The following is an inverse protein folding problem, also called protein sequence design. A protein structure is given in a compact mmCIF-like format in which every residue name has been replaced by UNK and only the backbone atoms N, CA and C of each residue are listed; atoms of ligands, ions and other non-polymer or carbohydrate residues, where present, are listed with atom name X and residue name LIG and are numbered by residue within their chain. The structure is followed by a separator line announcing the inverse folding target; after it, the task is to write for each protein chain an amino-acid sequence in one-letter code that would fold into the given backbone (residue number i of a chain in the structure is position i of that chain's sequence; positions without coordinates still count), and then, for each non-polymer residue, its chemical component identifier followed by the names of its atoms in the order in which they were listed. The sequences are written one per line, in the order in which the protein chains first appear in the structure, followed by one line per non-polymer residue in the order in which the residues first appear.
data_IF_756306080002
#
_entry.id   IF_756306080002
#
_cell.length_a   1.000
_cell.length_b   1.000
_cell.length_c   1.000
_cell.angle_alpha   90.00
_cell.angle_beta   90.00
_cell.angle_gamma   90.00
#
_symmetry.space_group_name_H-M   'P 1'
#
loop_
_entity.id
_entity.type
_entity.pdbx_description
1 polymer ?
#
# COMPACT_ATOMS: atom_id res chain seq x y z
N UNK A 1 -38.25 -11.65 17.96
CA UNK A 1 -37.18 -10.54 17.54
C UNK A 1 -35.69 -11.25 17.19
N UNK A 2 -35.95 -12.27 15.88
CA UNK A 2 -34.91 -13.57 15.65
C UNK A 2 -33.98 -12.44 15.53
N UNK A 3 -32.62 -12.96 16.40
CA UNK A 3 -31.23 -12.44 15.37
C UNK A 3 -31.09 -13.10 14.84
N UNK A 4 -30.86 -12.02 12.99
CA UNK A 4 -30.14 -12.48 11.81
C UNK A 4 -28.85 -12.88 12.42
N UNK A 5 -28.32 -13.72 12.59
CA UNK A 5 -27.22 -14.34 12.40
C UNK A 5 -26.23 -14.03 11.57
N UNK A 6 -25.68 -12.89 11.61
CA UNK A 6 -24.92 -12.48 10.45
C UNK A 6 -24.00 -13.44 10.02
N UNK A 7 -23.57 -14.60 9.32
CA UNK A 7 -22.57 -15.26 9.12
C UNK A 7 -21.18 -14.78 8.95
N UNK A 8 -20.30 -14.72 9.69
CA UNK A 8 -18.93 -14.05 9.16
C UNK A 8 -18.16 -15.00 8.29
N UNK A 9 -17.55 -13.96 7.37
CA UNK A 9 -16.56 -14.14 6.55
C UNK A 9 -15.30 -14.61 7.24
N UNK A 10 -14.48 -15.72 6.28
CA UNK A 10 -13.00 -15.86 6.96
C UNK A 10 -12.16 -15.18 6.32
N UNK A 11 -11.07 -14.32 6.93
CA UNK A 11 -10.53 -13.68 6.82
C UNK A 11 -8.74 -14.32 7.11
N UNK A 12 -7.76 -14.28 6.29
CA UNK A 12 -6.46 -14.39 6.42
C UNK A 12 -5.63 -13.89 5.42
N UNK A 13 -4.38 -14.34 5.46
CA UNK A 13 -3.34 -13.41 4.54
C UNK A 13 -2.28 -14.64 3.86
N UNK A 14 -2.24 -14.50 2.46
CA UNK A 14 -1.12 -15.65 1.60
C UNK A 14 -0.51 -15.07 0.97
N UNK A 15 1.00 -15.13 1.03
CA UNK A 15 1.55 -14.90 0.33
C UNK A 15 1.09 -14.87 -1.66
N UNK A 16 1.30 -13.95 -2.32
CA UNK A 16 1.44 -13.57 -3.79
C UNK A 16 2.62 -13.22 -4.60
N UNK A 17 2.40 -13.48 -5.65
CA UNK A 17 3.68 -12.83 -6.90
C UNK A 17 2.61 -13.09 -7.79
N UNK A 18 3.44 -11.59 -8.23
CA UNK A 18 2.96 -11.27 -10.31
C UNK A 18 4.60 -11.21 -10.37
N UNK A 19 4.14 -12.37 -11.12
CA UNK A 19 5.81 -12.75 -12.25
C UNK A 19 5.65 -11.45 -13.45
N UNK A 20 7.38 -11.12 -13.63
CA UNK A 20 8.10 -9.59 -13.86
C UNK A 20 8.34 -10.37 -15.24
N UNK A 21 7.72 -9.60 -16.74
CA UNK A 21 8.32 -9.72 -17.86
C UNK A 21 8.74 -9.11 -18.84
N UNK A 22 9.54 -9.12 -19.31
CA UNK A 22 10.20 -8.17 -20.73
C UNK A 22 8.95 -8.21 -21.84
N UNK A 23 8.51 -7.55 -21.90
CA UNK A 23 7.45 -7.22 -23.85
C UNK A 23 8.28 -7.17 -24.91
N UNK A 24 7.73 -7.31 -25.87
CA UNK A 24 7.91 -7.14 -27.47
C UNK A 24 8.27 -5.25 -27.55
N UNK A 25 9.51 -4.73 -27.72
CA UNK A 25 9.60 -3.34 -27.96
C UNK A 25 10.33 -3.07 -26.73
N UNK A 26 10.65 -3.85 -25.79
CA UNK A 26 11.97 -2.96 -24.29
C UNK A 26 11.15 -2.99 -23.15
N UNK A 27 9.64 -2.75 -22.97
CA UNK A 27 8.76 -2.52 -21.95
C UNK A 27 9.45 -3.70 -20.93
N UNK A 28 9.17 -3.22 -20.06
CA UNK A 28 9.05 -4.23 -18.62
C UNK A 28 7.84 -3.75 -17.92
N UNK A 29 7.33 -5.92 -17.50
CA UNK A 29 6.22 -5.62 -16.18
C UNK A 29 6.86 -6.20 -15.18
N UNK A 30 7.00 -4.92 -14.09
CA UNK A 30 7.89 -5.32 -12.90
C UNK A 30 7.52 -6.47 -11.95
N UNK A 31 8.48 -7.65 -11.74
CA UNK A 31 7.65 -8.46 -10.48
C UNK A 31 7.75 -7.77 -9.16
N UNK A 32 6.78 -8.53 -8.60
CA UNK A 32 6.35 -8.50 -6.97
C UNK A 32 5.77 -9.50 -6.57
N UNK A 33 6.18 -9.50 -5.05
CA UNK A 33 5.88 -10.38 -4.27
C UNK A 33 4.96 -9.65 -3.32
N UNK A 34 4.08 -9.98 -2.35
CA UNK A 34 2.70 -8.92 -2.00
C UNK A 34 2.04 -9.71 -0.96
N UNK A 35 1.49 -9.84 -0.40
CA UNK A 35 0.32 -10.54 0.62
C UNK A 35 -1.11 -9.80 -0.26
N UNK A 36 -1.59 -11.04 -0.37
CA UNK A 36 -3.04 -10.93 -0.78
C UNK A 36 -3.63 -11.03 0.17
N UNK A 37 -5.20 -11.00 0.10
CA UNK A 37 -6.67 -11.32 0.97
C UNK A 37 -7.29 -12.63 1.01
N UNK A 38 -7.64 -13.31 1.90
CA UNK A 38 -7.82 -14.75 1.35
C UNK A 38 -9.86 -14.55 2.13
N UNK A 39 -10.36 -14.52 1.54
CA UNK A 39 -11.80 -14.50 2.13
C UNK A 39 -12.75 -15.63 1.89
N UNK A 40 -13.11 -16.42 3.24
CA UNK A 40 -13.35 -17.63 2.83
C UNK A 40 -12.85 -18.75 1.94
N UNK A 41 -11.39 -18.41 2.37
CA UNK A 41 -10.40 -19.88 1.61
C UNK A 41 -9.85 -19.57 0.11
N UNK A 42 -10.57 -18.33 -0.28
CA UNK A 42 -10.56 -17.87 -1.75
C UNK A 42 -9.26 -16.88 -1.90
N UNK A 43 -8.70 -16.58 -2.28
CA UNK A 43 -7.78 -14.80 -2.94
C UNK A 43 -8.42 -14.18 -3.35
N UNK A 44 -8.85 -12.90 -2.97
CA UNK A 44 -9.66 -11.87 -3.09
C UNK A 44 -9.73 -11.34 -4.51
N UNK A 45 -8.25 -11.02 -4.62
CA UNK A 45 -7.56 -10.74 -6.11
C UNK A 45 -8.32 -12.09 -7.17
N UNK A 46 -8.33 -13.14 -6.91
CA UNK A 46 -8.93 -13.74 -8.02
C UNK A 46 -10.95 -13.33 -8.27
N UNK A 47 -11.27 -12.98 -7.54
CA UNK A 47 -12.58 -12.59 -7.79
C UNK A 47 -12.51 -11.25 -8.27
N UNK A 48 -11.87 -10.66 -8.62
CA UNK A 48 -11.63 -9.26 -9.33
C UNK A 48 -10.72 -9.63 -10.86
N UNK A 49 -12.38 -9.53 -12.04
CA UNK A 49 -12.13 -9.85 -13.34
C UNK A 49 -10.43 -9.34 -13.51
N UNK A 50 -9.59 -10.24 -14.17
CA UNK A 50 -8.47 -10.48 -14.68
C UNK A 50 -7.44 -9.02 -14.31
N UNK A 51 -7.81 -8.54 -13.12
CA UNK A 51 -6.97 -7.65 -13.10
C UNK A 51 -5.43 -7.63 -12.80
N UNK A 52 -4.53 -7.01 -13.30
CA UNK A 52 -3.24 -6.65 -13.23
C UNK A 52 -3.01 -5.68 -12.03
N UNK A 53 -3.04 -6.45 -10.75
CA UNK A 53 -2.93 -5.15 -9.43
C UNK A 53 -2.59 -6.24 -8.38
N UNK A 54 -1.77 -5.26 -7.40
CA UNK A 54 -0.97 -5.96 -6.12
C UNK A 54 -1.72 -5.01 -4.88
N UNK A 55 -1.58 -5.76 -3.97
CA UNK A 55 -2.05 -4.99 -2.70
C UNK A 55 -0.90 -4.21 -2.07
N UNK A 56 -1.26 -3.23 -1.13
CA UNK A 56 -0.20 -2.23 -0.67
C UNK A 56 0.44 -2.88 0.53
N UNK A 57 0.15 -4.03 0.38
CA UNK A 57 0.88 -4.89 1.79
C UNK A 57 2.31 -5.94 1.05
N UNK A 58 3.01 -5.02 -0.08
CA UNK A 58 3.84 -5.67 -1.38
C UNK A 58 5.63 -5.84 0.08
N UNK A 59 6.44 -6.76 -0.16
CA UNK A 59 7.17 -6.86 0.43
C UNK A 59 8.37 -5.89 -0.07
N UNK A 60 8.29 -5.17 -1.67
CA UNK A 60 9.64 -4.01 -1.89
C UNK A 60 8.59 -2.47 -1.05
N UNK A 61 7.22 -2.88 -0.29
CA UNK A 61 7.18 -1.24 0.44
C UNK A 61 8.10 -0.64 1.55
N UNK A 62 8.13 0.11 2.38
CA UNK A 62 8.88 0.33 3.35
C UNK A 62 8.30 -0.63 4.67
N UNK A 63 9.23 -0.78 5.46
CA UNK A 63 8.25 -1.10 7.01
C UNK A 63 7.66 -0.17 7.39
N UNK A 64 7.80 1.10 7.51
CA UNK A 64 7.15 2.36 8.00
C UNK A 64 5.75 1.83 7.25
N UNK A 65 5.39 2.07 5.90
CA UNK A 65 4.80 2.60 5.10
C UNK A 65 3.40 1.41 5.20
N UNK A 66 4.79 0.02 5.28
CA UNK A 66 3.76 -1.39 5.48
C UNK A 66 3.16 -1.10 6.58
N UNK A 67 2.95 -0.93 7.52
CA UNK A 67 3.14 -0.62 9.22
C UNK A 67 1.61 0.15 8.96
N UNK A 68 1.78 1.55 8.73
CA UNK A 68 0.34 2.59 8.62
C UNK A 68 -0.19 1.64 7.38
N UNK A 69 0.11 1.18 6.57
CA UNK A 69 -1.12 0.12 5.69
C UNK A 69 -1.71 -1.19 6.62
N UNK A 70 -1.06 -1.62 7.63
CA UNK A 70 -1.89 -2.27 8.07
C UNK A 70 -2.61 -1.68 9.20
N UNK A 71 -1.97 -0.69 9.88
CA UNK A 71 -2.61 -0.08 10.88
C UNK A 71 -3.94 0.93 10.44
N UNK A 72 -3.96 1.47 9.20
CA UNK A 72 -5.00 1.63 8.18
C UNK A 72 -5.54 0.80 7.80
N UNK A 73 -6.07 -0.44 7.82
CA UNK A 73 -6.91 -1.67 7.99
C UNK A 73 -7.40 -2.05 8.90
N UNK A 74 -6.54 -1.68 9.99
CA UNK A 74 -7.46 -1.96 11.32
C UNK A 74 -8.20 -0.98 11.61
N UNK A 75 -7.71 0.20 11.22
CA UNK A 75 -8.91 1.60 11.25
C UNK A 75 -7.97 2.70 12.66
N UNK A 76 -6.97 2.34 12.95
CA UNK A 76 -6.21 3.09 13.69
C UNK A 76 -5.78 4.40 13.34
N UNK A 77 -6.16 4.81 11.86
CA UNK A 77 -5.81 5.69 11.36
C UNK A 77 -7.19 6.37 10.49
N UNK A 78 -7.04 7.32 10.12
CA UNK A 78 -8.56 7.75 9.26
C UNK A 78 -8.51 6.96 7.62
N UNK A 79 -9.31 6.86 6.81
CA UNK A 79 -9.73 6.39 6.10
C UNK A 79 -8.48 7.44 4.79
N UNK A 80 -7.26 6.93 4.01
CA UNK A 80 -7.17 7.61 3.34
C UNK A 80 -7.54 8.26 2.10
N UNK A 81 -8.29 7.68 1.53
CA UNK A 81 -9.49 8.38 0.36
C UNK A 81 -10.72 8.73 1.05
N UNK A 82 -11.47 9.37 0.16
CA UNK A 82 -12.73 10.22 0.84
C UNK A 82 -13.62 9.47 1.02
N UNK A 83 -15.05 9.29 1.39
CA UNK A 83 -15.88 8.38 1.41
C UNK A 83 -15.74 7.26 2.32
N UNK A 84 -14.30 6.87 3.82
CA UNK A 84 -14.35 5.77 4.51
C UNK A 84 -13.39 4.93 3.42
N UNK A 85 -12.99 4.83 2.11
CA UNK A 85 -12.14 4.37 1.78
C UNK A 85 -10.94 4.08 1.30
N UNK A 86 -10.18 2.54 1.83
CA UNK A 86 -9.49 1.70 1.52
C UNK A 86 -8.91 1.15 0.27
N UNK A 87 -7.61 1.50 -0.02
CA UNK A 87 -6.86 0.81 -1.54
C UNK A 87 -6.46 -0.98 -0.64
N UNK A 88 -7.35 -1.45 -1.59
CA UNK A 88 -7.23 -2.59 -1.52
C UNK A 88 -6.70 -3.88 -2.56
N UNK A 89 -6.32 -3.06 -3.75
CA UNK A 89 -5.35 -3.19 -4.54
C UNK A 89 -5.27 -1.59 -5.46
N UNK A 90 -4.08 -1.74 -5.91
CA UNK A 90 -2.98 -0.76 -6.87
C UNK A 90 -2.12 -1.21 -7.86
N UNK A 91 -2.13 -0.21 -8.86
CA UNK A 91 -1.08 -0.35 -9.54
C UNK A 91 0.10 -0.68 -9.55
N UNK A 92 0.74 -2.10 -10.06
CA UNK A 92 1.79 -2.67 -9.45
C UNK A 92 3.06 -1.84 -9.76
N UNK A 93 2.85 -0.86 -10.79
CA UNK A 93 4.16 0.07 -11.37
C UNK A 93 4.51 0.99 -10.74
N UNK A 94 3.45 2.17 -10.18
CA UNK A 94 3.03 3.31 -9.55
C UNK A 94 2.68 3.80 -8.25
N UNK A 95 1.51 2.55 -7.39
CA UNK A 95 0.80 2.36 -6.73
C UNK A 95 0.12 4.32 -6.54
N UNK A 96 -0.01 4.84 -7.94
CA UNK A 96 -1.19 5.75 -7.86
C UNK A 96 -2.37 5.74 -8.25
N UNK A 97 -3.58 6.17 -7.43
CA UNK A 97 -4.63 6.24 -7.44
C UNK A 97 -5.17 6.34 -9.38
N UNK A 98 -4.33 7.33 -9.86
CA UNK A 98 -5.04 7.87 -11.03
C UNK A 98 -4.79 7.24 -12.55
N UNK A 99 -4.10 5.66 -11.51
CA UNK A 99 -3.74 4.39 -13.21
C UNK A 99 -4.88 3.35 -12.76
N UNK A 100 -5.44 3.87 -11.35
CA UNK A 100 -6.54 2.86 -11.38
C UNK A 100 -6.00 1.77 -10.31
N UNK A 101 -6.85 1.91 -9.34
CA UNK A 101 -7.20 0.75 -7.84
C UNK A 101 -8.35 0.20 -7.43
N UNK A 102 -8.24 -0.92 -7.20
CA UNK A 102 -9.68 -1.17 -6.23
C UNK A 102 -9.88 -1.36 -4.44
N UNK A 103 -10.97 -0.67 -4.17
CA UNK A 103 -11.39 0.36 -3.38
C UNK A 103 -12.07 -0.13 -2.49
N UNK A 104 -12.46 -0.40 -1.18
CA UNK A 104 -13.42 -0.77 -0.87
C UNK A 104 -13.72 0.54 0.44
N UNK A 105 -15.01 0.56 0.93
CA UNK A 105 -15.13 1.24 2.28
C UNK A 105 -15.07 0.16 3.70
N UNK A 106 -14.17 0.55 4.81
CA UNK A 106 -13.61 -0.59 5.31
C UNK A 106 -13.90 0.40 7.16
N UNK A 107 -14.96 -0.49 7.64
CA UNK A 107 -15.32 -0.19 8.87
C UNK A 107 -15.74 -0.85 10.16
N UNK A 108 -16.00 0.01 11.09
CA UNK A 108 -16.02 -1.08 12.44
C UNK A 108 -17.32 -1.16 12.33
N UNK A 109 -18.23 -2.28 13.00
CA UNK A 109 -19.42 -2.41 13.13
C UNK A 109 -18.89 -3.57 15.08
N UNK A 110 -19.58 -2.74 16.08
CA UNK A 110 -18.87 -3.33 16.73
C UNK A 110 -17.37 -3.76 17.34
N UNK A 111 -17.36 -4.89 17.34
CA UNK A 111 -15.87 -5.44 17.30
C UNK A 111 -15.51 -6.10 15.77
N UNK A 112 -16.49 -6.28 15.41
CA UNK A 112 -16.26 -6.51 13.85
C UNK A 112 -15.78 -5.76 12.60
N UNK A 113 -15.18 -6.39 11.88
CA UNK A 113 -14.88 -5.18 10.16
C UNK A 113 -15.77 -6.00 9.34
N UNK A 114 -16.35 -4.41 8.65
CA UNK A 114 -16.94 -4.85 7.44
C UNK A 114 -16.40 -4.16 6.51
N UNK A 115 -16.06 -4.85 5.17
CA UNK A 115 -15.67 -4.69 4.03
C UNK A 115 -16.58 -4.87 3.08
N UNK A 116 -17.01 -3.29 2.65
CA UNK A 116 -17.99 -2.81 1.52
C UNK A 116 -18.06 -2.00 0.24
N UNK A 117 -18.74 -2.50 -0.56
CA UNK A 117 -18.47 -1.15 -1.66
C UNK A 117 -17.32 -1.35 -2.63
N UNK A 118 -17.44 -2.17 -3.10
CA UNK A 118 -15.95 -2.82 -3.84
C UNK A 118 -16.38 -1.59 -5.01
N UNK A 119 -15.18 -1.04 -5.55
CA UNK A 119 -15.26 -0.06 -6.76
C UNK A 119 -13.62 0.28 -7.41
N UNK A 120 -13.68 0.29 -8.66
CA UNK A 120 -12.49 0.97 -9.41
C UNK A 120 -12.59 1.92 -9.63
N UNK A 121 -11.76 2.87 -9.02
CA UNK A 121 -11.18 3.86 -8.40
C UNK A 121 -10.44 4.41 -9.20
N UNK A 122 -10.73 5.65 -9.73
CA UNK A 122 -9.14 6.24 -10.64
C UNK A 122 -8.88 8.13 -9.88
N UNK A 123 -9.96 8.84 -9.42
CA UNK A 123 -10.20 10.23 -8.83
C UNK A 123 -11.20 9.93 -7.34
N UNK A 124 -11.13 10.91 -6.64
CA UNK A 124 -11.29 10.88 -5.39
C UNK A 124 -12.27 10.10 -4.83
N UNK A 125 -13.43 10.09 -5.80
CA UNK A 125 -15.06 9.59 -5.54
C UNK A 125 -15.17 8.24 -6.78
N UNK A 126 -15.38 7.50 -6.49
CA UNK A 126 -16.04 6.20 -7.62
C UNK A 126 -17.21 6.23 -8.35
N UNK A 127 -17.61 6.37 -9.66
CA UNK A 127 -18.96 6.16 -9.86
C UNK A 127 -19.23 4.60 -9.70
N UNK A 128 -19.91 4.26 -8.31
CA UNK A 128 -20.38 3.19 -7.61
C UNK A 128 -21.30 2.53 -8.74
N UNK A 129 -22.18 2.69 -9.46
CA UNK A 129 -23.32 1.95 -10.75
C UNK A 129 -22.05 1.73 -11.32
N UNK A 130 -21.10 2.21 -12.24
CA UNK A 130 -20.22 1.96 -13.19
C UNK A 130 -19.37 1.35 -12.68
N UNK A 131 -18.77 1.36 -11.66
CA UNK A 131 -17.06 0.61 -11.01
C UNK A 131 -17.67 -0.17 -10.32
N UNK A 132 -18.50 -0.07 -9.67
CA UNK A 132 -19.20 -0.91 -8.33
C UNK A 132 -18.35 -2.36 -8.51
N UNK A 133 -18.01 -3.28 -8.23
CA UNK A 133 -18.05 -4.54 -8.69
C UNK A 133 -19.20 -5.43 -7.20
N UNK A 134 -20.26 -4.78 -8.08
CA UNK A 134 -21.91 -5.76 -7.90
C UNK A 134 -21.76 -7.07 -7.66
N UNK A 135 -21.84 -7.58 -6.43
CA UNK A 135 -21.64 -8.65 -5.76
C UNK A 135 -20.94 -9.01 -4.87
N UNK A 136 -19.92 -8.36 -5.04
CA UNK A 136 -18.41 -8.66 -4.38
C UNK A 136 -18.93 -8.19 -2.62
N UNK A 137 -18.98 -8.82 -1.32
CA UNK A 137 -19.02 -8.09 -0.29
C UNK A 137 -20.70 -8.06 0.06
N UNK A 138 -21.06 -7.36 1.01
CA UNK A 138 -20.16 -7.14 1.96
C UNK A 138 -19.79 -8.20 2.95
N UNK A 139 -18.40 -8.19 3.23
CA UNK A 139 -17.93 -9.20 3.80
C UNK A 139 -17.94 -8.67 5.47
N UNK A 140 -18.21 -9.22 6.69
CA UNK A 140 -18.25 -9.23 8.12
C UNK A 140 -17.56 -10.27 8.26
N UNK A 141 -16.60 -9.42 8.91
CA UNK A 141 -15.32 -10.67 9.55
C UNK A 141 -15.26 -10.55 11.24
N UNK A 142 -14.89 -11.66 11.73
CA UNK A 142 -14.68 -11.29 12.94
C UNK A 142 -13.70 -10.59 13.77
N UNK A 143 -13.87 -9.49 14.68
CA UNK A 143 -12.92 -9.02 15.06
C UNK A 143 -11.50 -9.07 15.79
N UNK A 144 -11.58 -10.34 16.54
CA UNK A 144 -10.11 -11.06 16.64
C UNK A 144 -9.68 -11.93 15.91
N UNK A 145 -10.11 -12.51 14.68
CA UNK A 145 -9.32 -13.11 13.51
C UNK A 145 -8.89 -12.07 12.83
N UNK A 146 -9.55 -10.96 12.46
CA UNK A 146 -9.41 -9.97 11.70
C UNK A 146 -7.82 -8.80 12.11
N UNK A 147 -7.67 -9.00 13.85
CA UNK A 147 -6.88 -8.11 13.57
C UNK A 147 -5.32 -9.05 14.25
N UNK A 148 -5.36 -10.46 14.75
CA UNK A 148 -4.97 -11.46 14.52
C UNK A 148 -4.02 -11.61 13.41
N UNK A 149 -4.74 -11.59 12.68
CA UNK A 149 -3.84 -11.63 11.22
C UNK A 149 -3.12 -10.73 10.31
N UNK A 150 -3.79 -9.19 10.94
CA UNK A 150 -3.41 -8.49 10.48
C UNK A 150 -2.06 -7.83 11.32
N UNK A 151 -2.04 -8.16 12.40
CA UNK A 151 -0.94 -7.71 13.70
C UNK A 151 0.10 -8.74 13.49
N UNK A 152 0.07 -9.79 13.17
CA UNK A 152 0.86 -10.90 12.56
C UNK A 152 2.07 -11.02 11.65
N UNK A 153 1.57 -9.78 10.48
CA UNK A 153 2.56 -8.86 9.76
C UNK A 153 3.36 -8.37 10.15
N UNK A 154 3.12 -7.47 11.04
CA UNK A 154 4.38 -6.50 12.18
C UNK A 154 5.28 -7.32 12.74
N UNK A 155 4.95 -8.51 12.93
CA UNK A 155 5.98 -9.59 13.82
C UNK A 155 7.07 -10.15 12.83
N UNK A 156 6.32 -10.29 11.54
CA UNK A 156 6.80 -10.88 10.72
C UNK A 156 7.22 -10.43 9.48
N UNK A 157 7.12 -8.74 9.60
CA UNK A 157 7.92 -7.93 8.50
C UNK A 157 9.35 -8.12 8.05
N UNK A 158 10.00 -8.13 7.52
CA UNK A 158 11.96 -8.40 7.53
C UNK A 158 12.54 -6.62 7.83
N UNK A 159 13.03 -6.95 8.84
CA UNK A 159 13.98 -5.89 9.29
C UNK A 159 14.88 -4.72 8.48
N UNK A 160 14.65 -3.76 8.64
CA UNK A 160 14.43 -2.74 7.43
C UNK A 160 15.98 -2.48 7.66
N UNK A 161 16.77 -3.20 8.00
CA UNK A 161 18.55 -2.99 7.92
C UNK A 161 19.20 -3.94 6.80
N UNK A 162 18.60 -4.59 6.43
CA UNK A 162 19.18 -5.84 5.72
C UNK A 162 20.14 -5.29 4.35
N UNK A 163 19.27 -4.50 3.55
CA UNK A 163 19.48 -4.16 2.34
C UNK A 163 20.33 -2.80 1.40
N UNK A 164 20.23 -2.48 2.65
CA UNK A 164 20.91 -0.71 2.06
C UNK A 164 20.80 -0.56 0.78
N UNK A 165 20.31 -0.76 -0.34
CA UNK A 165 19.70 -0.51 -1.73
C UNK A 165 18.38 0.54 -1.09
N UNK A 166 18.35 1.50 -0.42
CA UNK A 166 17.38 2.25 -0.58
C UNK A 166 17.71 4.29 -1.08
N UNK A 167 16.43 4.75 -1.60
CA UNK A 167 16.88 5.87 -2.00
C UNK A 167 15.73 6.64 -1.40
N UNK A 168 16.16 8.14 -0.83
CA UNK A 168 14.93 8.82 -0.06
C UNK A 168 14.87 10.28 -1.28
N UNK A 169 13.61 10.09 -2.25
CA UNK A 169 13.40 11.38 -3.13
C UNK A 169 12.71 12.30 -2.36
N UNK A 170 13.47 12.91 -2.16
CA UNK A 170 12.55 14.78 -1.94
C UNK A 170 12.42 15.60 -2.90
N UNK A 171 11.11 16.15 -3.34
CA UNK A 171 10.87 16.84 -3.66
C UNK A 171 8.94 17.59 -4.15
N UNK A 172 8.92 18.23 -4.51
CA UNK A 172 7.24 19.24 -5.11
C UNK A 172 6.62 18.41 -5.93
N UNK A 173 7.10 17.69 -7.13
CA UNK A 173 6.58 17.56 -8.60
C UNK A 173 6.55 15.55 -8.02
N UNK A 174 5.49 14.91 -7.36
CA UNK A 174 4.86 14.16 -7.28
C UNK A 174 4.81 13.23 -8.60
N UNK A 175 4.34 13.33 -9.76
CA UNK A 175 4.52 12.57 -11.15
C UNK A 175 6.30 12.48 -11.77
N UNK A 176 6.92 13.61 -11.24
CA UNK A 176 8.63 13.10 -11.76
C UNK A 176 9.11 12.12 -10.82
N UNK A 177 8.90 12.59 -9.45
CA UNK A 177 9.47 11.33 -8.63
C UNK A 177 8.70 9.78 -8.88
N UNK A 178 7.76 10.02 -8.66
CA UNK A 178 6.89 8.87 -9.01
C UNK A 178 7.85 8.22 -10.26
N UNK A 179 7.93 8.26 -11.17
CA UNK A 179 8.36 7.89 -12.31
C UNK A 179 10.41 7.45 -12.15
N UNK A 180 11.00 8.32 -11.48
CA UNK A 180 12.33 7.78 -10.64
C UNK A 180 12.12 6.32 -9.73
N UNK A 181 11.02 7.00 -8.84
CA UNK A 181 11.17 5.70 -7.68
C UNK A 181 10.43 4.20 -8.38
N UNK A 182 9.49 4.20 -9.34
CA UNK A 182 9.03 3.04 -10.48
C UNK A 182 10.62 2.52 -11.19
N UNK A 183 11.33 3.36 -11.56
CA UNK A 183 12.36 3.11 -12.21
C UNK A 183 13.47 2.56 -11.47
N UNK A 184 13.65 3.03 -10.16
CA UNK A 184 14.72 2.32 -9.09
C UNK A 184 14.18 0.82 -8.47
N UNK A 185 13.03 0.95 -8.57
CA UNK A 185 12.32 -0.26 -7.77
C UNK A 185 12.65 -1.25 -9.08
N UNK A 186 12.26 -1.07 -10.28
CA UNK A 186 12.18 -2.06 -11.11
C UNK A 186 14.05 -2.66 -11.34
N UNK A 187 14.91 -1.94 -10.58
CA UNK A 187 16.26 -2.96 -10.70
C UNK A 187 16.48 -2.94 -8.95
N UNK A 188 15.89 -3.47 -8.18
CA UNK A 188 15.55 -3.36 -6.94
C UNK A 188 16.50 -2.51 -6.15
N UNK A 189 15.91 -1.30 -6.55
CA UNK A 189 16.03 -0.04 -5.29
C UNK A 189 14.97 0.22 -4.63
N UNK A 190 14.50 0.19 -3.58
CA UNK A 190 13.43 1.18 -2.36
C UNK A 190 13.57 2.25 -2.85
N UNK A 191 12.69 2.89 -3.09
CA UNK A 191 12.83 4.35 -3.17
C UNK A 191 11.51 4.92 -2.42
N UNK A 192 11.27 6.21 -2.02
CA UNK A 192 10.43 6.64 -1.38
C UNK A 192 10.20 7.57 -1.59
N UNK A 193 9.34 8.38 -1.42
CA UNK A 193 8.75 10.05 -1.71
C UNK A 193 8.60 10.99 -0.59
N UNK A 194 8.92 11.78 -0.06
CA UNK A 194 8.50 13.14 0.72
C UNK A 194 8.47 14.55 -0.09
N UNK A 195 7.41 15.64 0.78
CA UNK A 195 7.81 16.94 0.47
C UNK A 195 8.81 17.30 1.54
N UNK A 196 8.88 16.61 2.78
CA UNK A 196 9.48 16.62 3.79
C UNK A 196 10.18 15.49 4.79
N UNK A 197 11.10 15.83 4.94
CA UNK A 197 11.92 14.58 5.62
C UNK A 197 12.00 14.84 7.45
N UNK A 198 11.57 16.07 7.74
CA UNK A 198 12.01 16.60 9.38
C UNK A 198 10.88 15.66 10.25
N UNK A 199 9.79 14.78 9.47
CA UNK A 199 8.93 14.13 10.14
C UNK A 199 9.59 12.66 10.37
N UNK A 200 10.39 12.32 9.71
CA UNK A 200 10.67 11.14 9.35
C UNK A 200 11.81 10.44 10.60
N UNK A 201 11.64 9.17 11.61
CA UNK A 201 12.27 9.08 12.59
C UNK A 201 13.72 8.74 12.19
N UNK A 202 15.00 9.07 13.11
CA UNK A 202 16.72 9.00 12.57
C UNK A 202 16.65 7.76 12.55
N UNK A 203 16.19 6.82 13.14
CA UNK A 203 16.18 5.55 12.80
C UNK A 203 15.89 4.66 11.40
N UNK A 204 14.88 5.40 11.10
CA UNK A 204 14.28 5.67 9.91
C UNK A 204 15.14 6.17 8.71
N UNK A 205 16.38 7.12 8.95
CA UNK A 205 16.77 7.81 7.84
C UNK A 205 17.87 7.19 7.57
N UNK A 206 18.47 6.26 8.66
CA UNK A 206 19.61 5.13 8.55
C UNK A 206 19.17 4.35 7.73
N UNK A 207 18.26 3.65 6.93
CA UNK A 207 17.83 2.69 6.55
C UNK A 207 17.92 3.15 4.65
N UNK A 208 18.46 4.33 4.42
CA UNK A 208 18.76 4.72 3.41
C UNK A 208 19.77 5.19 2.96
N UNK A 209 20.27 4.51 2.03
CA UNK A 209 21.92 4.67 1.31
C UNK A 209 21.57 5.76 0.64
N UNK A 210 20.69 6.34 -0.29
CA UNK A 210 20.79 7.44 -0.64
C UNK A 210 19.86 8.50 -0.49
N UNK A 211 20.14 9.98 -0.97
CA UNK A 211 18.79 10.62 -0.96
C UNK A 211 18.90 11.27 -2.27
N UNK A 212 17.88 11.77 -3.23
CA UNK A 212 17.98 11.95 -4.39
C UNK A 212 16.98 13.50 -4.26
N UNK A 213 17.35 14.09 -4.59
CA UNK A 213 16.58 15.53 -4.60
C UNK A 213 16.30 16.01 -6.24
N UNK A 214 14.25 16.66 -5.99
CA UNK A 214 14.03 17.43 -7.09
C UNK A 214 14.69 18.41 -7.48
N UNK A 215 14.41 18.55 -8.66
CA UNK A 215 14.92 19.93 -9.18
C UNK A 215 14.48 21.09 -8.65
N UNK A 216 13.43 21.40 -8.64
CA UNK A 216 12.41 22.26 -7.69
C UNK A 216 12.90 22.62 -6.28
N UNK A 217 13.55 21.76 -5.36
CA UNK A 217 14.12 21.52 -4.15
C UNK A 217 15.16 22.83 -4.01
N UNK A 218 15.06 23.71 -3.34
CA UNK A 218 15.68 24.96 -2.39
C UNK A 218 16.53 23.97 -1.52
N UNK A 219 17.87 25.13 -1.91
CA UNK A 219 18.79 24.95 -0.40
C UNK A 219 18.59 24.73 1.13
N UNK A 220 17.64 25.67 1.72
CA UNK A 220 17.20 25.17 2.84
C UNK A 220 17.05 24.46 2.99
N UNK A 221 15.85 23.57 2.34
CA UNK A 221 15.49 21.94 2.33
C UNK A 221 16.42 21.34 2.47
N UNK A 222 17.33 20.92 1.41
CA UNK A 222 18.32 20.36 1.30
C UNK A 222 19.32 20.31 2.93
N UNK A 223 19.62 21.24 3.03
CA UNK A 223 20.24 21.72 4.35
C UNK A 223 19.86 20.56 5.74
N UNK A 224 18.62 21.02 5.66
CA UNK A 224 17.56 20.34 6.83
C UNK A 224 17.98 19.03 6.46
N UNK A 225 17.24 18.04 5.31
CA UNK A 225 17.53 16.99 5.06
C UNK A 225 19.21 16.46 5.56
N UNK A 226 19.92 17.05 5.09
CA UNK A 226 21.63 16.50 5.31
C UNK A 226 21.89 17.02 7.04
N UNK A 227 20.80 17.82 7.64
CA UNK A 227 20.57 17.97 8.83
C UNK A 227 20.62 16.59 9.65
N UNK A 228 19.43 16.21 9.13
CA UNK A 228 18.66 15.16 9.44
C UNK A 228 19.11 13.50 9.53
N UNK A 229 19.92 13.69 8.56
CA UNK A 229 20.69 12.89 8.38
C UNK A 229 22.01 12.56 8.83
N UNK A 230 22.83 13.55 9.29
CA UNK A 230 23.59 13.89 10.40
C UNK A 230 23.44 13.96 11.66
N UNK A 231 22.18 14.03 12.25
CA UNK A 231 21.60 13.60 13.43
C UNK A 231 21.83 11.84 13.40
N UNK A 232 20.75 11.52 12.15
CA UNK A 232 20.60 10.35 12.38
C UNK A 232 21.88 9.07 12.65
N UNK A 233 23.03 9.43 11.99
CA UNK A 233 24.34 9.02 12.64
C UNK A 233 24.58 8.43 10.94
#
# INVERSE_FOLDING_TARGET
MAAEHATHASFALAPATRAGAVLAGGAHITHREFTDFVVDGRPLLFRLADLDAVSPLASDVPPAIFAEQVRALLLEAPAPLPGGRYLVYGCPECADLACGAVTAVIERDGEDYVWRDFAWQTDDHPDMRLNGYHGLGPFRFRGDGYRRALTGLLEHAPDAREDGRRVLLIGARAAVLNKLAAALRSIGIGADITHDPSGIPPEELRAYGAVAFGRAVGEERRNEARAAFRRAG
#
